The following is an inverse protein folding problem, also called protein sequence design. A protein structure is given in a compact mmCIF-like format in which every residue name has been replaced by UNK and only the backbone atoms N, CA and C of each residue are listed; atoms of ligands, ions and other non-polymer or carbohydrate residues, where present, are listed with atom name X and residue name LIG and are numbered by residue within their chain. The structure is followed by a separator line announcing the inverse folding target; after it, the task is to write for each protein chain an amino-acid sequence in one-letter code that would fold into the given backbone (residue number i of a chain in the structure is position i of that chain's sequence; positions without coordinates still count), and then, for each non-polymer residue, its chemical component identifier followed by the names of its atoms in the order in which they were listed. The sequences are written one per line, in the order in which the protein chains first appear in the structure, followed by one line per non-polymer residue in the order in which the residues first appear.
data_IF_149124597141
#
_entry.id   IF_149124597141
#
_cell.length_a   1.000
_cell.length_b   1.000
_cell.length_c   1.000
_cell.angle_alpha   90.00
_cell.angle_beta   90.00
_cell.angle_gamma   90.00
#
_symmetry.space_group_name_H-M   'P 1'
#
loop_
_entity.id
_entity.type
_entity.pdbx_description
1 polymer ?
#
# COMPACT_ATOMS: atom_id res chain seq x y z
N UNK A 1 10.55 7.31 -25.96
CA UNK A 1 10.02 6.11 -25.10
C UNK A 1 10.08 6.49 -23.65
N UNK A 2 11.09 7.13 -22.88
CA UNK A 2 11.04 7.51 -21.70
C UNK A 2 10.06 7.91 -20.52
N UNK A 3 8.75 7.99 -21.15
CA UNK A 3 7.61 8.73 -19.88
C UNK A 3 6.63 7.70 -19.94
N UNK A 4 7.20 6.58 -20.25
CA UNK A 4 6.10 5.76 -19.54
C UNK A 4 6.07 5.25 -17.87
N UNK A 5 7.85 5.70 -17.70
CA UNK A 5 8.34 5.14 -16.29
C UNK A 5 8.13 6.18 -15.12
N UNK A 6 7.89 7.04 -15.56
CA UNK A 6 8.00 8.13 -15.14
C UNK A 6 6.72 8.89 -14.13
N UNK A 7 6.27 8.81 -13.30
CA UNK A 7 4.87 9.14 -12.49
C UNK A 7 4.66 10.85 -12.08
N UNK A 8 5.99 11.87 -12.29
CA UNK A 8 6.20 12.71 -12.60
C UNK A 8 6.27 13.34 -13.61
N UNK A 9 5.37 14.68 -13.91
CA UNK A 9 5.78 15.54 -14.61
C UNK A 9 6.80 15.57 -15.44
N UNK A 10 6.81 16.30 -16.29
CA UNK A 10 8.59 16.23 -16.91
C UNK A 10 8.93 17.50 -16.62
N UNK A 11 10.00 17.43 -15.90
CA UNK A 11 11.10 18.05 -15.45
C UNK A 11 11.30 18.17 -13.65
N UNK A 12 10.17 17.28 -13.42
CA UNK A 12 9.34 16.24 -11.28
C UNK A 12 10.72 14.84 -11.54
N UNK A 13 11.34 14.76 -10.18
CA UNK A 13 11.44 13.79 -9.88
C UNK A 13 10.34 13.34 -9.44
N UNK A 14 10.37 11.70 -9.51
CA UNK A 14 9.45 10.89 -8.58
C UNK A 14 9.61 11.06 -7.18
N UNK A 15 10.62 11.22 -6.86
CA UNK A 15 10.58 11.66 -5.49
C UNK A 15 9.96 12.93 -4.54
N UNK A 16 10.05 13.78 -5.46
CA UNK A 16 9.37 14.92 -5.44
C UNK A 16 8.06 15.16 -5.75
N UNK A 17 7.52 14.22 -6.30
CA UNK A 17 6.33 14.20 -6.65
C UNK A 17 5.45 13.59 -5.63
N UNK A 18 6.03 12.28 -4.91
CA UNK A 18 5.35 11.59 -3.89
C UNK A 18 5.58 12.12 -2.58
N UNK A 19 6.29 13.38 -2.54
CA UNK A 19 6.64 13.75 -0.99
C UNK A 19 6.23 15.11 -1.22
N UNK A 20 5.99 15.85 -2.29
CA UNK A 20 5.56 17.18 -1.61
C UNK A 20 4.20 17.39 -1.76
N UNK A 21 4.18 18.36 -0.18
CA UNK A 21 2.88 18.56 0.39
C UNK A 21 3.03 20.36 0.66
N UNK A 22 1.47 20.63 0.98
CA UNK A 22 1.29 21.98 1.50
C UNK A 22 0.76 21.87 2.76
N UNK A 23 1.03 22.84 3.80
CA UNK A 23 0.12 22.87 4.88
C UNK A 23 -1.65 23.22 4.53
N UNK A 24 -2.42 23.59 5.02
CA UNK A 24 -3.69 24.11 4.91
C UNK A 24 -4.50 23.76 5.98
N UNK A 25 -4.55 24.81 6.97
CA UNK A 25 -5.37 24.74 8.10
C UNK A 25 -4.74 23.89 8.70
N UNK A 26 -3.45 23.35 9.11
CA UNK A 26 -3.02 22.80 9.87
C UNK A 26 -2.72 21.50 9.76
N UNK A 27 -3.22 20.92 8.34
CA UNK A 27 -3.38 19.65 7.51
C UNK A 27 -2.44 19.48 6.83
N UNK A 28 -1.54 18.25 6.40
CA UNK A 28 -0.76 18.28 5.17
C UNK A 28 -1.68 17.76 3.91
N UNK A 29 -1.56 18.00 3.07
CA UNK A 29 -1.90 17.71 1.65
C UNK A 29 -0.84 17.60 0.49
N UNK A 30 -1.26 16.53 0.03
CA UNK A 30 -0.30 16.18 -1.34
C UNK A 30 -0.39 17.30 -2.36
N UNK A 31 0.58 17.92 -3.03
CA UNK A 31 0.36 18.83 -4.43
C UNK A 31 -0.20 17.99 -5.23
N UNK A 32 0.42 16.53 -5.68
CA UNK A 32 0.12 16.07 -6.66
C UNK A 32 -1.01 14.70 -6.35
N UNK A 33 -1.79 15.35 -5.21
CA UNK A 33 -3.10 14.67 -5.15
C UNK A 33 -4.73 14.45 -6.03
N UNK A 34 -4.87 13.97 -6.35
CA UNK A 34 -6.54 14.24 -6.88
C UNK A 34 -7.76 14.93 -5.81
N UNK A 35 -7.93 16.24 -6.47
CA UNK A 35 -9.41 16.92 -5.60
C UNK A 35 -10.50 16.42 -5.61
N UNK A 36 -10.49 14.98 -5.37
CA UNK A 36 -11.62 14.64 -5.10
C UNK A 36 -11.62 14.36 -2.72
N UNK A 37 -12.93 14.41 -1.94
CA UNK A 37 -13.26 14.42 -0.91
C UNK A 37 -12.53 13.57 -0.23
N UNK A 38 -12.44 12.05 -1.04
CA UNK A 38 -12.03 10.73 -0.45
C UNK A 38 -10.55 10.95 -0.24
N UNK A 39 -9.62 11.86 -1.15
CA UNK A 39 -8.19 11.57 -0.78
C UNK A 39 -7.97 12.49 0.39
N UNK A 40 -8.79 13.75 0.76
CA UNK A 40 -8.07 14.31 1.34
C UNK A 40 -8.68 13.68 2.91
N UNK A 41 -10.08 13.42 2.86
CA UNK A 41 -10.27 12.79 4.11
C UNK A 41 -9.13 11.36 4.37
N UNK A 42 -8.39 10.96 3.16
CA UNK A 42 -7.43 10.04 3.67
C UNK A 42 -6.02 10.92 4.34
N UNK A 43 -6.01 11.61 3.27
CA UNK A 43 -4.52 12.90 3.74
C UNK A 43 -5.06 12.96 4.77
N UNK A 44 -5.75 13.83 5.24
CA UNK A 44 -5.99 14.76 6.61
C UNK A 44 -5.98 13.72 7.59
N UNK A 45 -5.90 12.48 7.62
CA UNK A 45 -6.33 11.34 8.66
C UNK A 45 -5.14 11.89 9.72
N UNK A 46 -6.24 12.28 10.52
CA UNK A 46 -5.98 11.33 12.54
C UNK A 46 -5.66 10.03 12.19
N UNK A 47 -5.72 9.11 10.75
CA UNK A 47 -5.27 7.83 11.08
C UNK A 47 -4.04 7.80 10.52
N UNK A 48 -3.43 8.78 9.69
CA UNK A 48 -1.86 8.82 9.67
C UNK A 48 -0.79 10.03 9.22
N UNK A 49 0.03 10.33 9.94
CA UNK A 49 0.96 11.97 9.47
C UNK A 49 1.70 11.53 8.32
N UNK A 50 1.71 10.24 7.78
CA UNK A 50 2.89 10.17 6.56
C UNK A 50 3.25 8.82 6.65
N UNK A 51 4.08 8.55 5.51
CA UNK A 51 4.27 7.13 4.66
C UNK A 51 5.93 7.12 5.19
N UNK A 52 6.45 5.45 5.53
CA UNK A 52 7.91 5.42 5.38
C UNK A 52 7.91 4.51 4.19
N UNK A 53 8.66 4.58 3.36
CA UNK A 53 9.08 2.94 2.47
C UNK A 53 10.92 3.05 2.87
N UNK A 54 10.64 1.59 3.01
CA UNK A 54 12.45 0.71 3.31
C UNK A 54 12.52 -0.07 2.40
N UNK A 55 12.89 0.06 1.34
CA UNK A 55 12.53 -1.04 0.64
C UNK A 55 14.27 -1.27 0.13
N UNK A 56 14.56 -2.62 -0.58
CA UNK A 56 16.28 -2.64 -1.17
C UNK A 56 16.38 -1.31 -1.50
N UNK A 57 17.18 -0.46 -1.39
CA UNK A 57 18.08 0.18 -2.31
C UNK A 57 17.18 1.69 -2.35
N UNK A 58 16.24 1.78 -1.81
CA UNK A 58 14.77 2.84 -1.78
C UNK A 58 14.84 2.95 -0.09
N UNK A 59 14.83 4.20 -0.02
CA UNK A 59 14.49 4.72 1.21
C UNK A 59 13.69 6.03 0.71
N UNK A 60 11.97 6.11 1.15
CA UNK A 60 11.15 7.50 1.30
C UNK A 60 10.66 7.48 2.17
N UNK A 61 10.76 8.92 3.02
CA UNK A 61 9.64 9.74 3.82
C UNK A 61 8.93 10.39 3.50
N UNK A 62 7.90 9.94 3.61
CA UNK A 62 6.30 11.14 2.94
C UNK A 62 5.48 11.74 4.01
N UNK A 63 5.58 12.76 4.30
CA UNK A 63 4.63 13.63 5.01
C UNK A 63 2.37 13.13 4.85
N UNK A 64 2.37 12.50 3.74
CA UNK A 64 1.29 12.14 3.61
C UNK A 64 1.44 11.19 2.76
N UNK A 65 0.10 10.45 2.66
CA UNK A 65 -0.25 8.89 1.77
C UNK A 65 0.24 8.76 0.49
N UNK A 66 0.56 9.73 -0.11
CA UNK A 66 0.90 9.96 -1.52
C UNK A 66 1.76 9.03 -2.07
N UNK A 67 2.53 8.24 -1.39
CA UNK A 67 3.27 7.17 -1.92
C UNK A 67 2.70 5.65 -2.12
N UNK A 68 1.24 5.81 -1.79
CA UNK A 68 0.57 4.59 -1.93
C UNK A 68 0.20 4.91 -3.32
N UNK A 69 0.09 5.62 -4.18
CA UNK A 69 0.23 5.64 -5.51
C UNK A 69 0.88 4.96 -6.17
N UNK A 70 1.74 4.60 -5.88
CA UNK A 70 3.07 3.11 -6.32
C UNK A 70 2.37 1.82 -6.50
N UNK A 71 1.12 1.77 -5.37
CA UNK A 71 0.54 0.61 -5.61
C UNK A 71 -0.43 0.33 -6.76
N UNK A 72 -0.14 -0.25 -7.50
CA UNK A 72 -1.22 -1.13 -8.28
C UNK A 72 -2.27 -2.15 -8.41
N UNK A 73 -3.07 -2.11 -7.83
CA UNK A 73 -3.56 -3.20 -7.10
C UNK A 73 -5.32 -3.72 -8.02
N UNK A 74 -6.01 -4.83 -7.47
CA UNK A 74 -7.34 -5.71 -7.93
C UNK A 74 -7.85 -6.02 -6.43
N UNK A 75 -8.69 -5.48 -6.48
CA UNK A 75 -9.65 -5.39 -5.20
C UNK A 75 -10.75 -6.32 -5.30
N UNK A 76 -10.88 -7.51 -5.47
CA UNK A 76 -11.98 -8.31 -6.49
C UNK A 76 -13.30 -8.33 -4.75
N UNK A 77 -14.17 -8.03 -4.41
CA UNK A 77 -14.78 -8.15 -3.55
C UNK A 77 -16.43 -8.49 -4.26
N UNK A 78 -16.54 -10.06 -3.25
CA UNK A 78 -17.08 -10.96 -3.15
C UNK A 78 -18.46 -10.41 -2.41
N UNK A 79 -19.64 -11.19 -2.74
CA UNK A 79 -20.72 -10.69 -1.48
C UNK A 79 -20.99 -12.35 -1.57
N UNK A 80 -21.24 -12.57 -0.29
CA UNK A 80 -21.16 -13.78 0.84
C UNK A 80 -22.68 -14.22 0.60
N UNK A 81 -23.56 -15.14 0.14
CA UNK A 81 -25.11 -15.12 -0.01
C UNK A 81 -25.35 -15.08 1.15
N UNK A 82 -25.76 -16.02 2.15
CA UNK A 82 -25.42 -15.89 3.67
C UNK A 82 -24.73 -15.59 4.77
N UNK A 83 -24.94 -14.89 5.84
CA UNK A 83 -23.90 -14.76 6.70
C UNK A 83 -23.29 -15.95 7.51
N UNK A 84 -23.98 -17.02 8.15
CA UNK A 84 -23.82 -18.24 7.97
C UNK A 84 -22.16 -18.68 7.33
N UNK A 85 -21.93 -18.15 5.94
CA UNK A 85 -21.63 -19.38 5.35
C UNK A 85 -20.08 -18.14 4.84
N UNK A 86 -20.17 -16.95 5.90
CA UNK A 86 -18.92 -16.45 5.84
C UNK A 86 -17.61 -16.93 6.46
N UNK A 87 -17.51 -17.94 7.31
CA UNK A 87 -16.27 -18.40 7.69
C UNK A 87 -15.89 -19.59 6.34
N UNK A 88 -16.63 -19.86 6.08
CA UNK A 88 -16.06 -21.14 4.59
C UNK A 88 -15.62 -19.82 3.43
N UNK A 89 -15.94 -19.06 3.71
CA UNK A 89 -15.33 -18.03 2.33
C UNK A 89 -14.47 -17.44 2.87
N UNK A 90 -14.15 -17.10 3.80
CA UNK A 90 -12.85 -16.05 4.62
C UNK A 90 -11.62 -17.09 4.26
N UNK A 91 -12.03 -18.36 4.77
CA UNK A 91 -10.77 -19.68 5.03
C UNK A 91 -10.41 -19.66 3.64
N UNK A 92 -11.44 -19.90 2.11
CA UNK A 92 -11.53 -20.03 1.09
C UNK A 92 -10.55 -18.99 0.13
N UNK A 93 -11.09 -17.67 0.62
CA UNK A 93 -9.79 -16.82 -0.11
C UNK A 93 -8.27 -16.86 0.97
N UNK A 94 -7.99 -17.10 1.81
CA UNK A 94 -7.37 -17.27 2.64
C UNK A 94 -6.01 -18.31 1.86
N UNK A 95 -6.96 -19.48 1.72
CA UNK A 95 -6.05 -20.69 0.53
C UNK A 95 -5.79 -20.21 -0.62
N UNK A 96 -6.40 -19.66 -0.99
CA UNK A 96 -6.00 -18.57 -2.55
C UNK A 96 -4.77 -17.68 -2.76
N UNK A 97 -5.34 -16.84 -1.75
CA UNK A 97 -4.50 -15.55 -1.56
C UNK A 97 -2.72 -15.58 -2.06
N UNK A 98 -2.30 -16.70 -1.49
CA UNK A 98 -0.40 -16.83 -1.96
C UNK A 98 -0.44 -17.31 -3.19
N UNK A 99 -1.42 -18.78 -4.15
CA UNK A 99 -1.51 -18.74 -5.72
C UNK A 99 -1.78 -17.24 -6.36
N UNK A 100 -2.64 -16.84 -5.85
CA UNK A 100 -2.92 -15.75 -6.24
C UNK A 100 -2.16 -14.23 -6.56
N UNK A 101 -1.45 -14.07 -5.41
CA UNK A 101 0.09 -13.44 -5.09
C UNK A 101 0.68 -13.60 -6.23
N UNK A 102 1.10 -14.97 -6.10
CA UNK A 102 2.15 -15.52 -7.20
C UNK A 102 1.85 -15.85 -8.77
N UNK A 103 0.41 -14.98 -9.30
CA UNK A 103 0.59 -15.32 -10.39
C UNK A 103 0.03 -13.71 -11.05
N UNK A 104 -0.11 -12.77 -9.85
CA UNK A 104 -0.56 -11.24 -10.20
C UNK A 104 1.11 -10.67 -9.73
N UNK A 105 2.32 -11.10 -9.75
CA UNK A 105 3.77 -10.63 -9.35
C UNK A 105 3.54 -9.94 -10.58
N UNK A 106 4.25 -8.65 -9.98
CA UNK A 106 4.49 -7.78 -11.30
C UNK A 106 5.38 -6.00 -10.79
N UNK A 107 5.42 -6.23 -9.63
CA UNK A 107 6.49 -4.45 -9.28
C UNK A 107 7.36 -5.01 -8.73
N UNK A 108 8.30 -5.69 -9.18
CA UNK A 108 9.85 -6.47 -8.90
C UNK A 108 10.88 -4.90 -8.93
N UNK A 109 10.47 -3.61 -9.27
CA UNK A 109 11.05 -2.75 -9.75
C UNK A 109 9.72 -1.44 -9.11
N UNK A 110 11.22 -0.11 -8.63
CA UNK A 110 10.03 0.76 -7.91
C UNK A 110 10.65 2.09 -9.19
N UNK A 111 10.46 3.10 -9.69
CA UNK A 111 10.31 4.11 -10.60
C UNK A 111 11.96 4.05 -10.63
N UNK A 112 12.41 4.10 -12.01
CA UNK A 112 14.17 4.18 -11.37
C UNK A 112 14.94 5.33 -10.64
N UNK A 113 14.30 6.44 -11.29
CA UNK A 113 14.67 7.75 -10.57
C UNK A 113 14.39 7.58 -8.56
N UNK A 114 13.96 6.64 -8.30
CA UNK A 114 14.13 6.48 -7.02
C UNK A 114 15.34 5.55 -6.34
N UNK A 115 16.13 4.67 -7.68
CA UNK A 115 17.45 4.69 -7.25
C UNK A 115 18.46 5.32 -7.47
N UNK A 116 18.56 6.36 -6.20
CA UNK A 116 19.73 6.84 -6.33
C UNK A 116 21.63 5.93 -6.56
N UNK A 117 22.22 6.20 -7.64
CA UNK A 117 23.49 5.99 -8.50
C UNK A 117 23.96 4.45 -8.13
N UNK A 118 22.60 3.43 -8.03
CA UNK A 118 22.45 2.03 -7.95
C UNK A 118 22.59 1.28 -8.96
N UNK A 119 24.06 -0.31 -9.11
CA UNK A 119 23.88 -0.57 -9.74
C UNK A 119 22.81 -1.30 -10.19
N UNK A 120 22.46 -1.65 -11.53
CA UNK A 120 21.17 -2.21 -11.87
C UNK A 120 21.21 -3.89 -11.60
N UNK A 121 22.25 -4.35 -11.73
CA UNK A 121 22.24 -5.74 -10.93
C UNK A 121 22.10 -6.13 -9.48
N UNK A 122 22.15 -4.57 -8.62
CA UNK A 122 22.28 -5.12 -7.40
C UNK A 122 20.81 -4.88 -6.80
N UNK A 123 20.14 -3.88 -7.71
CA UNK A 123 18.76 -3.75 -7.44
C UNK A 123 17.69 -5.37 -7.66
N UNK A 124 18.33 -5.76 -8.92
CA UNK A 124 18.20 -6.76 -9.65
C UNK A 124 18.49 -8.33 -8.40
N UNK A 125 19.09 -7.98 -7.79
CA UNK A 125 19.76 -9.06 -6.81
C UNK A 125 18.98 -8.85 -5.63
N UNK A 126 19.10 -7.87 -5.23
CA UNK A 126 18.64 -7.89 -3.60
C UNK A 126 17.05 -7.24 -3.83
N UNK A 127 16.26 -6.81 -4.74
CA UNK A 127 14.68 -6.45 -4.68
C UNK A 127 13.92 -7.80 -4.29
N UNK A 128 12.90 -7.40 -3.62
CA UNK A 128 11.79 -8.23 -3.21
C UNK A 128 10.98 -8.37 -5.32
N UNK A 129 10.10 -9.45 -4.84
CA UNK A 129 9.70 -9.52 -6.40
C UNK A 129 8.15 -8.74 -6.53
N UNK A 130 7.67 -8.19 -5.17
CA UNK A 130 6.34 -7.37 -4.86
C UNK A 130 6.89 -6.73 -4.05
N UNK A 131 7.40 -5.24 -4.34
CA UNK A 131 7.52 -4.01 -3.61
C UNK A 131 6.47 -3.65 -3.09
N UNK A 132 5.08 -3.63 -3.41
CA UNK A 132 3.95 -3.56 -3.08
C UNK A 132 3.37 -3.48 -1.72
N UNK A 133 4.10 -5.28 -1.38
CA UNK A 133 3.83 -5.28 0.15
C UNK A 133 3.73 -4.58 0.81
N UNK A 134 5.40 -3.99 1.22
CA UNK A 134 6.25 -3.18 2.22
C UNK A 134 5.49 -1.57 1.96
N UNK A 135 4.96 -1.01 0.79
CA UNK A 135 4.29 -0.21 0.76
C UNK A 135 2.73 0.01 1.39
N UNK A 136 2.16 -1.08 1.08
CA UNK A 136 1.27 -1.33 1.99
C UNK A 136 1.29 -1.56 2.95
N UNK A 137 1.73 -2.64 3.30
CA UNK A 137 2.31 -2.48 4.61
C UNK A 137 2.67 -0.95 5.61
N UNK A 138 3.40 -0.37 4.99
CA UNK A 138 4.26 0.64 5.68
C UNK A 138 2.65 1.73 5.68
N UNK A 139 1.59 1.80 4.66
CA UNK A 139 0.57 2.31 4.40
C UNK A 139 -0.61 2.00 6.02
N UNK A 140 -0.65 0.79 6.39
CA UNK A 140 -1.26 0.35 6.96
C UNK A 140 -0.82 0.13 8.80
N UNK A 141 0.27 0.07 8.77
CA UNK A 141 0.97 -0.45 9.81
C UNK A 141 0.56 0.92 10.69
N UNK A 142 0.57 0.81 11.83
CA UNK A 142 0.48 1.63 12.78
C UNK A 142 1.35 1.68 13.60
N UNK A 143 2.31 2.78 14.24
CA UNK A 143 3.51 2.69 15.32
C UNK A 143 2.75 2.18 16.97
N UNK A 144 3.18 1.13 17.24
CA UNK A 144 2.51 0.37 18.18
C UNK A 144 1.44 0.42 18.43
N UNK A 145 0.87 -0.61 17.35
CA UNK A 145 -0.59 -1.16 16.94
C UNK A 145 0.37 -2.46 16.22
N UNK A 146 -0.60 -3.61 16.54
CA UNK A 146 -1.02 -4.70 15.40
C UNK A 146 -0.78 -4.40 14.26
N UNK A 147 -0.17 -4.87 13.53
CA UNK A 147 -0.31 -4.69 11.91
C UNK A 147 -1.24 -5.46 11.63
N UNK A 148 -2.22 -4.52 10.59
CA UNK A 148 -3.85 -4.50 9.74
C UNK A 148 -3.39 -5.59 8.51
N UNK A 149 -2.11 -6.32 8.28
CA UNK A 149 -1.61 -6.80 6.89
C UNK A 149 -1.71 -8.56 8.11
N UNK A 150 -2.62 -8.68 8.44
CA UNK A 150 -2.59 -10.50 9.17
C UNK A 150 -3.27 -11.40 8.77
N UNK A 151 -2.74 -12.29 8.63
CA UNK A 151 -3.88 -13.74 8.67
C UNK A 151 -4.76 -14.21 9.74
N UNK A 152 -5.95 -14.01 10.10
CA UNK A 152 -6.81 -13.93 11.29
C UNK A 152 -6.26 -15.88 11.63
N UNK A 153 -6.49 -16.10 12.70
CA UNK A 153 -6.64 -17.36 13.05
C UNK A 153 -7.84 -17.73 13.73
N UNK A 154 -8.08 -19.32 13.10
CA UNK A 154 -9.04 -20.20 13.90
C UNK A 154 -10.67 -19.23 13.87
N UNK A 155 -11.08 -18.54 12.64
CA UNK A 155 -12.03 -18.11 12.64
C UNK A 155 -13.90 -19.77 11.94
N UNK A 156 -14.11 -19.85 13.06
CA UNK A 156 -14.95 -20.90 13.09
C UNK A 156 -16.26 -20.56 12.81
N UNK A 157 -16.65 -19.14 13.06
CA UNK A 157 -18.21 -18.96 13.18
C UNK A 157 -17.89 -17.53 13.19
N UNK A 158 -19.30 -16.89 12.56
CA UNK A 158 -19.66 -15.56 12.14
C UNK A 158 -19.13 -14.57 13.12
N UNK A 159 -19.56 -14.91 14.34
CA UNK A 159 -19.15 -13.71 15.62
C UNK A 159 -17.56 -13.80 15.26
N UNK A 160 -16.79 -15.12 15.51
CA UNK A 160 -15.25 -14.66 14.86
C UNK A 160 -14.72 -14.06 13.62
N UNK A 161 -15.13 -14.24 12.89
CA UNK A 161 -14.83 -13.22 11.81
C UNK A 161 -15.40 -11.74 11.84
N UNK A 162 -16.34 -11.58 12.36
CA UNK A 162 -16.95 -10.64 12.98
C UNK A 162 -15.50 -9.67 13.69
N UNK A 163 -15.44 -10.10 14.92
CA UNK A 163 -14.79 -9.89 16.01
C UNK A 163 -13.42 -9.83 15.32
N UNK A 164 -12.83 -10.31 14.28
CA UNK A 164 -11.38 -10.40 14.14
C UNK A 164 -11.44 -8.95 13.02
N UNK A 165 -11.74 -8.72 12.62
CA UNK A 165 -12.51 -7.41 11.68
C UNK A 165 -12.28 -6.13 13.05
N UNK A 166 -13.53 -6.10 14.06
CA UNK A 166 -13.67 -5.09 14.83
C UNK A 166 -12.59 -5.11 15.83
N UNK A 167 -11.88 -6.39 16.15
CA UNK A 167 -10.68 -5.78 16.90
C UNK A 167 -9.05 -5.05 16.44
N UNK A 168 -9.68 -5.02 15.37
CA UNK A 168 -8.46 -4.72 14.05
C UNK A 168 -8.37 -2.94 14.02
N UNK A 169 -8.63 -2.52 15.27
CA UNK A 169 -8.36 -1.30 15.37
C UNK A 169 -6.99 -0.54 15.81
#
# INVERSE_FOLDING_TARGET
SDGLWTMAPAGESTREYLTDSVERDGIRIATNMSDAPRYHAMANGEIRPGMEIDVPHVHLEAETVMPESLITSIQPHYQVPRATDLPEYFHYALRIAGPLLALGVNSPFLPPDLYEDVDPYAVLADGHAEHRIEIFESMLNVPGRAGKVRFPEDLATVEDAIMAIAEDD
#
